data_IF_280667285160
#
_entry.id   IF_280667285160
#
_cell.length_a   1.000
_cell.length_b   1.000
_cell.length_c   1.000
_cell.angle_alpha   90.00
_cell.angle_beta   90.00
_cell.angle_gamma   90.00
#
_symmetry.space_group_name_H-M   'P 1'
#
loop_
_entity.id
_entity.type
_entity.pdbx_description
1 polymer ?
#
# COMPACT_ATOMS: atom_id res chain seq x y z
N UNK A 1 -23.34 43.81 7.78
CA UNK A 1 -23.90 43.21 8.68
C UNK A 1 -25.79 43.39 8.63
N UNK A 2 -26.25 42.31 7.84
CA UNK A 2 -27.56 41.58 8.20
C UNK A 2 -27.87 40.76 7.98
N UNK A 3 -28.63 40.40 9.11
CA UNK A 3 -29.12 38.80 9.32
C UNK A 3 -30.49 38.44 9.28
N UNK A 4 -30.70 37.05 9.46
CA UNK A 4 -31.99 36.76 9.73
C UNK A 4 -32.36 35.67 8.18
N UNK A 5 -33.61 34.87 8.63
CA UNK A 5 -34.15 33.81 9.55
C UNK A 5 -34.56 32.90 9.05
N UNK A 6 -34.53 31.33 10.01
CA UNK A 6 -35.75 30.49 10.14
C UNK A 6 -36.82 29.98 9.32
N UNK A 7 -36.50 28.22 8.91
CA UNK A 7 -37.69 27.31 10.20
C UNK A 7 -38.91 27.51 8.99
N UNK A 8 -39.17 25.95 8.95
CA UNK A 8 -39.51 25.04 9.98
C UNK A 8 -40.67 23.48 9.17
N UNK A 9 -40.08 22.89 9.74
CA UNK A 9 -41.23 21.76 10.73
C UNK A 9 -42.06 20.80 9.76
N UNK A 10 -42.13 19.37 9.59
CA UNK A 10 -43.49 18.86 9.72
C UNK A 10 -43.44 17.68 9.91
N UNK A 11 -44.18 17.32 11.18
CA UNK A 11 -44.91 16.17 11.78
C UNK A 11 -45.88 15.38 11.27
N UNK A 12 -45.87 13.94 11.01
CA UNK A 12 -46.87 12.58 10.55
C UNK A 12 -46.40 11.43 11.21
N UNK A 13 -46.64 10.45 12.36
CA UNK A 13 -48.10 9.80 12.12
C UNK A 13 -47.41 8.28 12.11
N UNK A 14 -47.57 7.25 13.63
CA UNK A 14 -47.85 6.07 13.60
C UNK A 14 -49.30 5.38 12.90
N UNK A 15 -49.43 4.27 13.36
CA UNK A 15 -49.29 2.94 13.67
C UNK A 15 -49.60 1.29 13.05
N UNK A 16 -49.61 0.14 13.96
CA UNK A 16 -49.57 -0.24 15.08
C UNK A 16 -49.00 -1.89 15.00
N UNK A 17 -48.82 -2.40 16.15
CA UNK A 17 -47.73 -4.03 16.65
C UNK A 17 -48.74 -4.96 16.47
N UNK A 18 -48.12 -6.28 17.40
CA UNK A 18 -47.07 -6.79 17.91
C UNK A 18 -47.32 -8.66 17.29
N UNK A 19 -45.95 -9.05 18.09
CA UNK A 19 -46.56 -10.66 18.17
C UNK A 19 -45.33 -11.12 19.13
N UNK A 20 -45.41 -11.46 20.66
CA UNK A 20 -45.26 -13.10 20.95
C UNK A 20 -43.59 -13.45 21.30
N UNK A 21 -44.15 -13.62 22.84
CA UNK A 21 -42.67 -13.78 23.40
C UNK A 21 -42.70 -15.70 23.51
N UNK A 22 -41.33 -15.90 23.71
CA UNK A 22 -41.03 -17.15 24.43
C UNK A 22 -40.07 -16.64 25.30
N UNK A 23 -40.18 -17.20 26.86
CA UNK A 23 -39.18 -16.95 27.82
C UNK A 23 -38.71 -18.59 27.76
N UNK A 24 -37.54 -19.03 28.08
CA UNK A 24 -37.08 -20.48 28.25
C UNK A 24 -36.37 -20.01 29.16
N UNK A 25 -35.89 -20.06 30.70
CA UNK A 25 -35.30 -20.12 31.87
C UNK A 25 -34.64 -21.21 32.05
N UNK A 26 -33.39 -21.36 32.12
CA UNK A 26 -32.55 -22.98 32.47
C UNK A 26 -30.85 -22.51 31.65
N UNK A 27 -29.95 -22.28 32.77
CA UNK A 27 -29.80 -23.52 33.91
C UNK A 27 -27.76 -22.22 33.97
N UNK A 28 -28.07 -22.12 35.40
CA UNK A 28 -26.51 -21.22 35.73
C UNK A 28 -25.19 -22.34 35.47
N UNK A 29 -24.34 -21.57 34.74
CA UNK A 29 -23.08 -21.91 35.07
C UNK A 29 -21.98 -21.21 35.46
N UNK A 30 -21.19 -20.85 36.62
CA UNK A 30 -20.73 -20.47 37.26
C UNK A 30 -19.06 -20.87 36.58
N UNK A 31 -18.50 -19.29 36.26
CA UNK A 31 -16.84 -18.87 36.27
C UNK A 31 -16.60 -18.27 35.61
N UNK A 32 -16.22 -16.68 36.63
CA UNK A 32 -14.57 -16.03 36.58
C UNK A 32 -14.40 -16.74 35.34
N UNK A 33 -14.02 -15.26 34.52
CA UNK A 33 -12.45 -14.24 33.94
C UNK A 33 -12.59 -13.03 33.04
N UNK A 34 -12.22 -12.07 34.09
CA UNK A 34 -12.13 -10.64 33.67
C UNK A 34 -11.24 -10.84 32.18
N UNK A 35 -12.33 -9.90 31.19
CA UNK A 35 -11.45 -9.64 30.05
C UNK A 35 -11.58 -8.61 29.47
N UNK A 36 -11.13 -7.27 30.45
CA UNK A 36 -11.09 -6.06 30.05
C UNK A 36 -10.86 -5.73 28.51
N UNK A 37 -11.80 -5.49 27.66
CA UNK A 37 -11.34 -5.40 26.22
C UNK A 37 -11.05 -3.87 26.30
N UNK A 38 -9.69 -3.55 26.84
CA UNK A 38 -9.38 -2.05 26.50
C UNK A 38 -9.29 -1.68 24.81
N UNK A 39 -10.05 -1.17 24.77
CA UNK A 39 -9.94 -0.29 23.41
C UNK A 39 -8.87 0.61 23.10
N UNK A 40 -8.27 -0.32 21.89
CA UNK A 40 -6.82 0.22 21.80
C UNK A 40 -7.43 1.18 20.49
N UNK A 41 -7.48 2.73 20.80
CA UNK A 41 -7.64 3.72 20.05
C UNK A 41 -6.38 3.62 19.39
N UNK A 42 -5.49 3.59 18.27
CA UNK A 42 -4.21 3.80 17.65
C UNK A 42 -4.07 5.81 17.99
N UNK A 43 -3.36 6.01 18.95
CA UNK A 43 -2.63 6.90 18.89
C UNK A 43 -1.68 7.09 18.01
N UNK A 44 -2.01 7.58 16.82
CA UNK A 44 -0.78 7.98 16.14
C UNK A 44 -0.07 9.57 17.03
N UNK A 45 1.31 8.56 16.79
CA UNK A 45 2.00 9.70 17.43
C UNK A 45 2.71 10.01 16.01
N UNK A 46 2.26 11.47 15.55
CA UNK A 46 3.04 12.40 14.79
C UNK A 46 4.06 13.00 16.04
N UNK A 47 5.58 12.05 15.99
CA UNK A 47 6.56 12.64 16.63
C UNK A 47 7.14 13.40 14.93
N UNK A 48 6.87 14.78 14.88
CA UNK A 48 7.21 15.93 14.27
C UNK A 48 8.51 16.22 15.24
N UNK A 49 9.86 15.41 14.93
CA UNK A 49 11.01 15.91 15.30
C UNK A 49 11.77 16.29 13.15
N UNK A 50 11.80 17.90 13.60
CA UNK A 50 12.78 17.85 12.65
C UNK A 50 14.39 17.88 13.63
N UNK A 51 15.06 16.64 13.01
CA UNK A 51 16.43 16.28 13.08
C UNK A 51 17.28 16.55 11.88
N UNK A 52 17.80 17.57 11.80
CA UNK A 52 19.12 18.31 10.87
C UNK A 52 19.84 17.16 11.03
N UNK A 53 20.22 16.55 12.08
CA UNK A 53 21.43 15.36 11.43
C UNK A 53 20.78 14.07 11.16
N UNK A 54 19.50 13.64 10.57
CA UNK A 54 18.76 12.84 9.95
C UNK A 54 19.22 12.14 8.20
N UNK A 55 19.58 13.89 7.83
CA UNK A 55 19.89 13.75 6.55
C UNK A 55 20.92 13.23 5.59
N UNK A 56 22.30 12.72 6.79
CA UNK A 56 23.46 12.71 6.09
C UNK A 56 23.45 11.20 6.59
N UNK A 57 22.79 10.66 8.12
CA UNK A 57 22.89 9.07 8.15
C UNK A 57 22.09 8.70 6.94
N UNK A 58 20.94 9.41 6.34
CA UNK A 58 20.37 8.91 5.24
C UNK A 58 20.73 8.83 4.01
N UNK A 59 21.75 9.41 3.63
CA UNK A 59 22.62 9.23 2.23
C UNK A 59 23.63 8.32 2.27
N UNK A 60 24.48 7.78 3.66
CA UNK A 60 25.30 6.82 3.91
C UNK A 60 24.66 5.30 3.34
N UNK A 61 23.34 5.14 4.24
CA UNK A 61 22.29 4.13 3.71
C UNK A 61 22.00 3.53 2.11
N UNK A 62 21.76 4.81 1.76
CA UNK A 62 22.02 4.72 0.27
C UNK A 62 22.83 4.59 -0.51
N UNK A 63 23.96 5.01 -0.67
CA UNK A 63 25.11 4.99 -0.92
C UNK A 63 25.35 3.59 -0.59
N UNK A 64 25.18 2.95 0.73
CA UNK A 64 25.96 1.06 0.38
C UNK A 64 24.55 0.31 -0.20
N UNK A 65 23.53 0.85 -0.11
CA UNK A 65 22.38 0.04 -1.04
C UNK A 65 22.65 0.11 -2.39
N UNK A 66 22.95 1.09 -3.19
CA UNK A 66 23.30 1.20 -4.19
C UNK A 66 24.44 0.22 -5.05
N UNK A 67 25.36 0.36 -3.77
CA UNK A 67 27.04 -0.34 -4.07
C UNK A 67 26.39 -1.65 -4.15
N UNK A 68 25.32 -2.26 -3.27
CA UNK A 68 25.07 -3.71 -3.56
C UNK A 68 24.16 -4.13 -4.75
N UNK A 69 23.44 -3.11 -5.64
CA UNK A 69 22.67 -3.59 -6.71
C UNK A 69 24.02 -3.17 -7.75
N UNK A 70 24.51 -2.31 -7.83
CA UNK A 70 25.33 -2.12 -9.08
C UNK A 70 26.58 -3.23 -9.15
N UNK A 71 26.97 -3.44 -10.49
CA UNK A 71 27.91 -4.66 -11.07
C UNK A 71 29.16 -3.95 -10.42
N UNK A 72 30.05 -4.71 -9.19
CA UNK A 72 31.21 -4.25 -8.81
C UNK A 72 31.06 -2.74 -7.95
N UNK A 73 29.82 -2.61 -7.57
CA UNK A 73 29.68 -1.49 -6.65
C UNK A 73 30.31 -1.42 -5.53
N UNK A 74 30.35 -2.39 -4.85
CA UNK A 74 30.77 -2.35 -3.10
C UNK A 74 32.78 -1.91 -3.55
N UNK A 75 33.57 -1.65 -4.61
CA UNK A 75 34.64 -1.54 -5.04
C UNK A 75 34.69 0.02 -5.37
N UNK A 76 33.72 0.57 -5.59
CA UNK A 76 33.58 1.97 -6.13
C UNK A 76 33.35 2.86 -5.04
N UNK A 77 34.15 4.32 -5.03
CA UNK A 77 33.59 5.59 -4.57
C UNK A 77 32.77 5.93 -5.33
N UNK A 78 32.27 6.97 -4.74
CA UNK A 78 30.86 7.77 -4.99
C UNK A 78 31.00 8.28 -6.17
N UNK A 79 31.92 8.71 -7.17
CA UNK A 79 31.58 9.41 -8.44
C UNK A 79 31.38 8.62 -9.42
N UNK A 80 32.66 7.16 -9.24
CA UNK A 80 32.39 6.21 -10.09
C UNK A 80 31.17 5.42 -9.80
N UNK A 81 31.02 5.19 -8.27
CA UNK A 81 29.65 4.60 -8.79
C UNK A 81 28.04 5.08 -9.43
N UNK A 82 27.85 6.36 -9.38
CA UNK A 82 27.04 7.62 -9.61
C UNK A 82 27.71 6.98 -11.53
N UNK A 83 28.01 7.00 -12.28
CA UNK A 83 28.60 6.48 -13.34
C UNK A 83 28.54 5.05 -13.78
N UNK A 84 28.43 3.92 -12.96
CA UNK A 84 28.50 2.77 -13.26
C UNK A 84 27.37 2.43 -13.19
N UNK A 85 26.01 3.00 -12.37
CA UNK A 85 24.54 2.88 -11.94
C UNK A 85 24.18 3.70 -13.43
N UNK A 86 24.63 4.68 -13.83
CA UNK A 86 24.20 5.11 -15.40
C UNK A 86 24.20 4.18 -16.45
N UNK A 87 25.27 3.77 -16.19
CA UNK A 87 25.70 2.69 -17.35
C UNK A 87 24.93 1.22 -16.96
N UNK A 88 24.73 1.10 -15.72
CA UNK A 88 24.20 -0.10 -15.61
C UNK A 88 22.62 0.05 -15.76
N UNK A 89 21.90 1.21 -15.49
CA UNK A 89 20.12 1.52 -15.98
C UNK A 89 20.48 1.52 -17.59
N UNK A 90 20.91 1.79 -18.23
CA UNK A 90 21.33 1.78 -19.98
C UNK A 90 20.92 0.56 -19.96
N UNK A 91 22.04 -0.35 -19.77
CA UNK A 91 22.26 -1.28 -20.05
C UNK A 91 20.97 -2.20 -19.75
N UNK A 92 20.07 -2.26 -18.50
CA UNK A 92 19.19 -3.30 -18.12
C UNK A 92 18.00 -2.49 -19.10
N UNK A 93 17.92 -1.31 -19.24
CA UNK A 93 16.68 -1.02 -20.45
C UNK A 93 16.84 -1.11 -21.50
N UNK A 94 18.00 -1.68 -22.25
CA UNK A 94 18.10 -1.91 -23.51
C UNK A 94 18.15 -3.35 -23.62
N UNK A 95 18.05 -4.28 -22.43
CA UNK A 95 17.91 -5.70 -21.98
C UNK A 95 16.18 -5.70 -22.26
N UNK A 96 15.52 -5.05 -21.49
CA UNK A 96 14.01 -4.73 -21.30
C UNK A 96 13.86 -4.68 -22.75
N UNK A 97 14.01 -3.79 -23.17
CA UNK A 97 13.45 -2.97 -24.69
C UNK A 97 14.01 -4.73 -25.80
N UNK A 98 15.43 -4.84 -25.73
CA UNK A 98 15.45 -6.55 -26.55
C UNK A 98 14.48 -7.28 -26.31
N UNK A 99 14.43 -7.65 -25.05
CA UNK A 99 13.45 -8.83 -24.64
C UNK A 99 12.24 -8.46 -25.58
N UNK A 100 11.57 -7.34 -25.11
CA UNK A 100 10.20 -6.74 -25.69
C UNK A 100 10.23 -7.36 -27.07
N UNK A 101 10.97 -6.64 -27.94
CA UNK A 101 11.20 -6.59 -29.32
C UNK A 101 10.68 -8.49 -29.72
N UNK A 102 11.76 -8.99 -29.30
CA UNK A 102 11.76 -10.51 -28.84
C UNK A 102 10.31 -10.96 -28.85
N UNK A 103 10.00 -10.74 -28.15
CA UNK A 103 8.57 -11.51 -27.35
C UNK A 103 7.29 -10.95 -28.44
N UNK A 104 7.31 -9.81 -28.43
CA UNK A 104 6.45 -9.15 -30.16
C UNK A 104 6.78 -10.06 -31.52
N UNK A 105 7.81 -10.17 -31.41
CA UNK A 105 7.76 -11.01 -32.82
C UNK A 105 7.62 -12.60 -32.08
N UNK A 106 8.08 -13.30 -31.52
CA UNK A 106 7.83 -14.94 -31.27
C UNK A 106 6.21 -14.43 -30.96
N UNK A 107 5.49 -13.78 -30.61
CA UNK A 107 4.02 -13.38 -30.56
C UNK A 107 3.28 -13.45 -31.86
N UNK A 108 3.98 -13.00 -33.11
CA UNK A 108 3.14 -12.82 -34.23
C UNK A 108 4.04 -14.17 -35.27
N UNK A 109 5.07 -14.82 -34.74
CA UNK A 109 5.19 -16.05 -35.38
C UNK A 109 4.04 -17.13 -35.00
N UNK A 110 3.75 -16.93 -33.94
CA UNK A 110 2.69 -17.99 -32.89
C UNK A 110 1.39 -18.03 -33.87
N UNK A 111 1.29 -16.87 -33.98
CA UNK A 111 -0.26 -16.13 -35.01
C UNK A 111 -0.64 -16.74 -36.18
N UNK A 112 1.07 -17.08 -36.53
CA UNK A 112 1.08 -16.85 -38.12
C UNK A 112 1.32 -18.63 -38.70
N UNK A 113 0.94 -19.52 -38.03
CA UNK A 113 1.43 -20.52 -37.64
C UNK A 113 0.36 -21.61 -37.73
N UNK A 114 -0.91 -21.09 -37.39
CA UNK A 114 -2.22 -20.91 -37.60
C UNK A 114 -3.19 -20.88 -38.84
N UNK A 115 -2.30 -20.34 -39.60
CA UNK A 115 -3.22 -20.77 -40.92
C UNK A 115 -2.65 -21.00 -42.11
N UNK A 116 -2.03 -22.01 -41.95
CA UNK A 116 -2.23 -23.45 -43.07
C UNK A 116 -2.36 -24.53 -42.73
N UNK A 117 -4.44 -24.31 -42.92
CA UNK A 117 -4.90 -25.57 -43.14
C UNK A 117 -6.11 -25.15 -43.97
N UNK A 118 -5.81 -26.19 -45.64
CA UNK A 118 -7.19 -25.93 -46.41
C UNK A 118 -8.11 -27.02 -46.30
#
# INVERSE_FOLDING_TARGET
MEKTLATSHTKRSSPPSPSSAVNTSSTGFNRRTRQRLSDATASVSETDVEDEDEDEEGVEEKIEALQTIVPGGTELGVDALFEETASYILALQCQINAIKVLTRFLERCEKKDMKFGG
#
